data_IF_675750807511
#
_entry.id   IF_675750807511
#
_cell.length_a   1.000
_cell.length_b   1.000
_cell.length_c   1.000
_cell.angle_alpha   90.00
_cell.angle_beta   90.00
_cell.angle_gamma   90.00
#
_symmetry.space_group_name_H-M   'P 1'
#
loop_
_entity.id
_entity.type
_entity.pdbx_description
1 polymer ?
#
# COMPACT_ATOMS: atom_id res chain seq x y z
N UNK A 1 16.38 -31.43 13.75
CA UNK A 1 16.88 -31.59 12.48
C UNK A 1 18.37 -31.57 12.18
N UNK A 2 18.72 -32.52 11.63
CA UNK A 2 20.23 -32.68 11.30
C UNK A 2 20.21 -31.12 10.31
N UNK A 3 21.71 -30.23 10.89
CA UNK A 3 22.07 -29.43 10.77
C UNK A 3 22.96 -29.78 9.62
N UNK A 4 22.70 -29.37 8.55
CA UNK A 4 23.96 -29.09 7.11
C UNK A 4 24.95 -28.61 7.45
N UNK A 5 26.08 -29.23 8.36
CA UNK A 5 27.41 -28.02 8.55
C UNK A 5 27.48 -27.67 7.75
N UNK A 6 27.52 -26.51 7.25
CA UNK A 6 27.87 -25.65 6.02
C UNK A 6 28.88 -24.89 6.96
N UNK A 7 30.34 -25.20 6.45
CA UNK A 7 31.40 -24.65 6.81
C UNK A 7 31.62 -23.59 6.08
N UNK A 8 31.18 -22.29 6.71
CA UNK A 8 31.61 -21.23 6.05
C UNK A 8 33.06 -20.73 6.00
N UNK A 9 33.71 -20.00 5.06
CA UNK A 9 35.14 -19.74 4.73
C UNK A 9 35.39 -18.45 5.86
N UNK A 10 36.74 -18.94 6.48
CA UNK A 10 37.20 -17.79 7.06
C UNK A 10 36.52 -16.57 6.58
N UNK A 11 37.20 -16.22 5.12
CA UNK A 11 36.94 -15.15 4.03
C UNK A 11 36.25 -15.13 3.10
N UNK A 12 35.32 -14.72 3.26
CA UNK A 12 34.22 -14.54 1.74
C UNK A 12 34.23 -12.88 1.41
N UNK A 13 33.49 -12.93 -0.41
CA UNK A 13 33.24 -11.72 -0.78
C UNK A 13 31.89 -11.43 0.01
N UNK A 14 31.96 -10.01 -0.08
CA UNK A 14 30.65 -9.13 0.65
C UNK A 14 29.79 -8.55 -0.70
N UNK A 15 28.64 -8.97 -0.72
CA UNK A 15 27.54 -8.28 -1.29
C UNK A 15 26.99 -7.54 -0.15
N UNK A 16 27.22 -6.38 -0.98
CA UNK A 16 26.19 -5.50 -0.28
C UNK A 16 24.42 -5.38 -0.87
N UNK A 17 23.75 -5.25 -0.20
CA UNK A 17 22.36 -5.50 -0.17
C UNK A 17 21.49 -3.62 -0.15
N UNK A 18 21.09 -3.09 -0.82
CA UNK A 18 20.43 -1.35 -0.28
C UNK A 18 19.21 -2.18 0.00
N UNK A 19 18.03 -3.00 -0.33
CA UNK A 19 17.11 -3.19 0.19
C UNK A 19 17.13 -5.63 0.37
N UNK A 20 16.16 -5.16 1.67
CA UNK A 20 15.79 -6.70 2.00
C UNK A 20 17.04 -7.25 3.05
N UNK A 21 16.88 -8.16 3.66
CA UNK A 21 17.81 -8.88 4.19
C UNK A 21 17.70 -10.41 3.98
N UNK A 22 18.33 -11.28 3.51
CA UNK A 22 18.29 -12.36 3.72
C UNK A 22 18.47 -13.39 4.94
N UNK A 23 17.79 -14.22 4.90
CA UNK A 23 17.47 -15.08 5.99
C UNK A 23 17.85 -16.85 5.54
N UNK A 24 18.78 -17.53 6.42
CA UNK A 24 18.81 -18.71 6.44
C UNK A 24 18.05 -19.67 5.90
N UNK A 25 17.73 -20.11 4.62
CA UNK A 25 17.66 -21.07 4.30
C UNK A 25 15.77 -20.47 3.14
N UNK A 26 16.37 -19.22 3.02
CA UNK A 26 15.56 -18.53 2.42
C UNK A 26 15.97 -18.60 0.70
N UNK A 27 15.32 -18.67 -0.57
CA UNK A 27 15.58 -18.06 -1.87
C UNK A 27 14.74 -16.86 -2.04
N UNK A 28 16.15 -15.91 -2.38
CA UNK A 28 15.57 -14.60 -2.61
C UNK A 28 16.05 -14.56 -3.65
N UNK A 29 15.47 -13.79 -4.73
CA UNK A 29 16.15 -12.92 -6.14
C UNK A 29 17.14 -11.62 -5.66
N UNK A 30 17.73 -11.06 -5.90
CA UNK A 30 18.55 -9.83 -5.38
C UNK A 30 19.06 -9.31 -7.09
N UNK A 31 18.30 -8.41 -7.20
CA UNK A 31 18.97 -7.46 -8.46
C UNK A 31 20.34 -6.92 -7.90
N UNK A 32 21.23 -6.77 -9.07
CA UNK A 32 22.68 -6.34 -8.84
C UNK A 32 22.59 -5.32 -9.90
N UNK A 33 23.39 -4.07 -10.46
CA UNK A 33 23.46 -3.03 -11.22
C UNK A 33 25.21 -2.70 -11.02
N UNK A 34 25.73 -2.37 -10.00
CA UNK A 34 26.76 -1.86 -9.66
C UNK A 34 27.75 -2.97 -9.83
N UNK A 35 28.68 -2.37 -10.33
CA UNK A 35 30.08 -3.25 -11.11
C UNK A 35 30.83 -3.85 -10.32
N UNK A 36 30.72 -3.19 -8.91
CA UNK A 36 31.49 -4.26 -7.59
C UNK A 36 30.44 -5.01 -7.49
N UNK A 37 28.95 -5.33 -7.82
CA UNK A 37 28.33 -6.20 -7.41
C UNK A 37 28.46 -6.79 -7.99
N UNK A 38 28.64 -6.55 -9.74
CA UNK A 38 28.65 -7.88 -11.21
C UNK A 38 29.75 -8.42 -10.39
N UNK A 39 30.88 -7.43 -10.56
CA UNK A 39 32.14 -8.09 -10.95
C UNK A 39 32.44 -9.49 -9.54
N UNK A 40 31.77 -9.07 -8.11
CA UNK A 40 31.82 -9.97 -7.08
C UNK A 40 31.17 -10.97 -7.58
N UNK A 41 29.44 -11.48 -8.04
CA UNK A 41 28.76 -12.10 -8.62
C UNK A 41 29.64 -13.19 -9.38
N UNK A 42 30.16 -12.82 -10.80
CA UNK A 42 30.46 -13.02 -11.62
C UNK A 42 32.03 -14.26 -11.18
N UNK A 43 32.92 -13.51 -10.40
CA UNK A 43 33.85 -14.23 -9.64
C UNK A 43 33.46 -15.37 -8.58
N UNK A 44 32.68 -15.00 -7.99
CA UNK A 44 32.06 -16.05 -7.14
C UNK A 44 31.11 -17.56 -7.77
N UNK A 45 30.77 -17.29 -9.08
CA UNK A 45 30.23 -17.87 -9.77
C UNK A 45 30.90 -18.78 -10.60
N UNK A 46 32.13 -18.05 -11.19
CA UNK A 46 33.00 -18.87 -11.82
C UNK A 46 33.88 -20.16 -10.56
N UNK A 47 33.93 -19.58 -9.41
CA UNK A 47 34.71 -20.14 -7.98
C UNK A 47 34.13 -21.22 -7.66
N UNK A 48 32.40 -20.88 -8.08
CA UNK A 48 31.65 -22.02 -7.39
C UNK A 48 31.46 -21.68 -5.85
N UNK A 49 32.00 -20.54 -5.06
CA UNK A 49 32.28 -20.29 -4.48
C UNK A 49 31.18 -19.69 -3.22
N UNK A 50 31.18 -19.21 -1.92
CA UNK A 50 29.81 -18.56 -1.08
C UNK A 50 30.19 -17.06 -1.36
N UNK A 51 29.66 -16.28 -0.98
CA UNK A 51 29.36 -14.74 -0.62
C UNK A 51 28.81 -14.55 0.54
N UNK A 52 28.86 -13.46 1.32
CA UNK A 52 28.22 -13.00 2.48
C UNK A 52 27.49 -11.45 2.10
N UNK A 53 26.01 -12.16 2.29
CA UNK A 53 24.85 -11.19 1.75
C UNK A 53 24.84 -9.61 3.06
N UNK A 54 24.71 -8.75 2.83
CA UNK A 54 25.02 -7.50 3.83
C UNK A 54 23.99 -6.64 4.00
N UNK A 55 23.37 -6.14 4.93
CA UNK A 55 22.23 -5.02 4.61
C UNK A 55 23.56 -3.62 5.03
N UNK A 56 23.25 -2.58 4.11
CA UNK A 56 23.70 -1.52 4.10
C UNK A 56 22.74 -0.43 5.20
N UNK A 57 22.70 0.29 6.45
CA UNK A 57 22.10 1.18 6.95
C UNK A 57 21.46 2.47 6.37
N UNK A 58 22.05 2.56 5.66
CA UNK A 58 21.30 3.98 4.38
C UNK A 58 21.63 3.36 2.99
N UNK A 59 20.48 3.21 2.38
CA UNK A 59 20.23 2.73 1.77
C UNK A 59 20.50 3.70 0.05
N UNK A 60 20.19 4.97 0.58
CA UNK A 60 20.87 5.61 -0.36
C UNK A 60 22.22 6.18 -1.21
N UNK A 61 23.12 5.02 -0.14
CA UNK A 61 24.50 5.57 -0.24
C UNK A 61 24.49 4.69 -1.43
N UNK A 62 25.09 5.20 -2.82
CA UNK A 62 25.38 4.58 -3.64
C UNK A 62 27.14 3.78 -3.50
N UNK A 63 27.74 3.87 -3.03
CA UNK A 63 29.15 3.26 -2.87
C UNK A 63 29.78 3.08 -1.12
N UNK A 64 29.12 2.20 -0.93
CA UNK A 64 28.82 2.34 0.77
C UNK A 64 30.44 1.89 0.99
N UNK A 65 30.92 2.77 2.21
CA UNK A 65 32.04 2.11 3.29
C UNK A 65 31.68 1.11 4.22
N UNK A 66 32.71 0.87 4.49
CA UNK A 66 32.39 -0.61 5.73
C UNK A 66 31.85 -0.45 6.86
N UNK A 67 31.81 0.76 7.01
CA UNK A 67 31.46 1.33 8.39
C UNK A 67 29.95 1.79 7.78
N UNK A 68 29.34 1.88 7.10
CA UNK A 68 27.95 1.91 6.72
C UNK A 68 27.17 0.55 6.34
N UNK A 69 28.29 -0.41 7.10
CA UNK A 69 27.03 -1.92 6.58
C UNK A 69 26.43 -2.25 7.74
N UNK A 70 25.98 -3.14 8.43
CA UNK A 70 26.03 -3.77 9.10
C UNK A 70 26.65 -5.19 9.96
N UNK A 71 26.48 -5.19 11.06
CA UNK A 71 27.42 -6.34 11.36
C UNK A 71 27.41 -7.67 11.31
N UNK A 72 26.15 -8.01 11.05
CA UNK A 72 25.44 -9.59 10.60
C UNK A 72 24.89 -9.45 9.35
N UNK A 73 25.44 -10.26 8.77
CA UNK A 73 24.95 -10.87 7.17
C UNK A 73 24.32 -12.43 7.37
N UNK A 74 24.44 -12.96 6.48
CA UNK A 74 23.84 -14.04 5.97
C UNK A 74 25.12 -14.90 4.81
N UNK A 75 25.55 -15.53 5.30
CA UNK A 75 26.22 -16.36 4.09
C UNK A 75 25.25 -17.35 3.16
N UNK A 76 25.83 -17.06 1.77
CA UNK A 76 24.70 -17.48 0.82
C UNK A 76 25.71 -18.24 -0.73
N UNK A 77 24.80 -19.03 -1.44
CA UNK A 77 25.40 -19.35 -2.72
C UNK A 77 24.77 -18.86 -3.58
N UNK A 78 24.87 -18.10 -4.78
CA UNK A 78 24.60 -18.53 -6.27
C UNK A 78 23.91 -19.97 -6.35
N UNK A 79 22.50 -19.57 -6.81
CA UNK A 79 21.42 -21.31 -7.40
C UNK A 79 21.77 -20.28 -8.53
N UNK A 80 21.19 -19.22 -9.38
CA UNK A 80 21.61 -18.44 -10.14
C UNK A 80 21.34 -17.35 -11.01
N UNK A 81 21.95 -16.83 -12.22
CA UNK A 81 21.99 -15.62 -13.04
C UNK A 81 21.44 -15.79 -13.82
N UNK A 82 20.33 -14.30 -13.37
CA UNK A 82 19.95 -13.97 -15.19
C UNK A 82 20.23 -12.93 -15.59
N UNK A 83 19.94 -12.61 -16.73
CA UNK A 83 21.13 -11.30 -16.74
C UNK A 83 19.42 -10.45 -17.48
N UNK A 84 19.43 -9.55 -17.48
CA UNK A 84 18.28 -8.85 -17.51
C UNK A 84 18.30 -7.76 -18.79
N UNK A 85 17.30 -7.27 -19.74
CA UNK A 85 17.76 -6.60 -21.19
C UNK A 85 18.58 -5.15 -20.73
N UNK A 86 18.29 -4.45 -19.46
CA UNK A 86 18.66 -3.33 -18.78
C UNK A 86 20.09 -3.44 -18.46
N UNK A 87 21.03 -4.53 -18.55
CA UNK A 87 22.64 -4.91 -18.38
C UNK A 87 22.90 -5.05 -17.07
N UNK A 88 21.72 -4.90 -15.95
CA UNK A 88 21.59 -5.66 -14.63
C UNK A 88 21.14 -7.07 -14.51
N UNK A 89 22.12 -7.75 -13.71
CA UNK A 89 21.96 -8.92 -13.37
C UNK A 89 20.90 -9.40 -12.30
N UNK A 90 19.98 -10.20 -12.25
CA UNK A 90 19.25 -10.89 -11.11
C UNK A 90 19.85 -11.96 -10.97
N UNK A 91 20.32 -11.98 -9.40
CA UNK A 91 21.26 -13.36 -8.83
C UNK A 91 19.77 -14.41 -7.89
N UNK A 92 19.63 -15.39 -7.90
CA UNK A 92 18.78 -16.28 -6.96
C UNK A 92 20.00 -16.42 -6.30
N UNK A 93 19.97 -16.22 -5.13
CA UNK A 93 20.09 -16.76 -3.63
C UNK A 93 19.92 -17.73 -2.65
N UNK A 94 20.89 -18.69 -2.23
CA UNK A 94 20.07 -19.71 -1.05
C UNK A 94 20.85 -19.10 0.14
N UNK A 95 20.47 -18.30 1.16
CA UNK A 95 20.70 -18.87 2.37
C UNK A 95 21.09 -19.19 3.16
N UNK A 96 22.41 -19.42 3.73
CA UNK A 96 22.49 -20.61 4.58
C UNK A 96 23.10 -20.99 5.82
N UNK A 97 23.67 -19.86 6.72
CA UNK A 97 23.85 -19.43 7.82
C UNK A 97 24.36 -17.84 8.04
N UNK A 98 24.01 -17.54 9.22
CA UNK A 98 24.32 -16.02 9.60
C UNK A 98 25.73 -16.04 9.90
N UNK A 99 26.56 -14.63 9.64
CA UNK A 99 27.80 -14.58 9.60
C UNK A 99 27.80 -12.80 10.51
N UNK A 100 28.91 -13.09 11.16
CA UNK A 100 29.70 -12.01 11.64
C UNK A 100 30.88 -11.12 11.08
N UNK A 101 30.89 -10.25 10.54
CA UNK A 101 31.61 -9.62 9.71
C UNK A 101 32.65 -9.15 11.09
N UNK A 102 34.09 -9.93 11.09
CA UNK A 102 35.18 -9.25 12.06
C UNK A 102 35.61 -8.01 11.23
N UNK A 103 36.12 -8.16 10.51
CA UNK A 103 36.94 -7.73 9.62
C UNK A 103 36.83 -7.51 8.13
N UNK A 104 36.90 -5.84 7.56
CA UNK A 104 37.14 -5.78 5.99
C UNK A 104 38.85 -6.00 5.60
N UNK A 105 39.07 -7.37 4.36
CA UNK A 105 40.78 -7.06 4.36
C UNK A 105 40.59 -6.50 3.27
N UNK A 106 39.93 -6.69 2.41
CA UNK A 106 39.99 -5.51 0.70
C UNK A 106 38.34 -4.69 0.34
N UNK A 107 38.73 -4.10 -0.40
CA UNK A 107 37.61 -2.77 -0.66
C UNK A 107 37.53 -3.28 -2.43
N UNK A 108 38.50 -3.45 -2.86
CA UNK A 108 38.52 -3.40 -4.46
C UNK A 108 39.25 -4.79 -4.99
N UNK A 109 38.21 -5.11 -5.96
CA UNK A 109 37.79 -4.62 -6.51
C UNK A 109 36.23 -5.09 -5.99
N UNK A 110 35.86 -5.63 -4.64
CA UNK A 110 34.80 -5.62 -4.19
C UNK A 110 35.16 -6.24 -2.72
N UNK A 111 34.40 -5.85 -1.80
CA UNK A 111 34.49 -6.10 -0.54
C UNK A 111 35.02 -7.41 -0.37
N UNK A 112 35.57 -7.92 0.71
CA UNK A 112 36.51 -9.25 0.94
C UNK A 112 36.65 -9.27 2.56
N UNK A 113 36.01 -10.03 3.50
CA UNK A 113 35.82 -9.48 4.84
C UNK A 113 36.03 -10.88 5.65
N UNK A 114 36.44 -11.07 6.62
CA UNK A 114 37.02 -11.74 8.10
C UNK A 114 35.34 -11.89 8.72
N UNK A 115 34.90 -13.40 8.42
CA UNK A 115 33.81 -13.66 8.88
C UNK A 115 33.68 -14.89 9.83
N UNK A 116 32.99 -14.26 11.19
CA UNK A 116 32.35 -15.76 12.10
C UNK A 116 31.08 -16.27 11.72
N UNK A 117 30.95 -17.62 11.71
CA UNK A 117 29.76 -17.89 11.36
C UNK A 117 29.10 -18.30 13.00
N UNK A 118 27.67 -17.46 12.76
CA UNK A 118 26.87 -17.18 14.42
C UNK A 118 25.48 -18.33 13.72
N UNK A 119 25.99 -19.54 14.96
CA UNK A 119 25.38 -20.21 15.21
C UNK A 119 23.99 -20.04 15.62
N UNK A 120 22.40 -19.84 15.32
CA UNK A 120 21.48 -19.65 16.63
C UNK A 120 21.25 -20.69 17.15
N UNK A 121 21.11 -20.48 18.75
CA UNK A 121 21.06 -21.18 19.55
C UNK A 121 19.60 -21.74 19.77
N UNK A 122 19.13 -22.85 18.76
CA UNK A 122 18.25 -24.05 19.38
C UNK A 122 17.24 -23.84 20.39
N UNK A 123 16.57 -23.48 21.13
CA UNK A 123 15.85 -24.18 22.11
C UNK A 123 15.43 -25.44 22.45
N UNK A 124 15.97 -25.74 23.61
CA UNK A 124 15.61 -27.40 23.64
C UNK A 124 13.29 -27.65 23.53
N UNK A 125 13.83 -28.70 22.57
CA UNK A 125 13.19 -29.37 21.66
C UNK A 125 11.95 -29.46 22.48
N UNK A 126 11.84 -29.68 23.76
CA UNK A 126 10.42 -30.06 24.77
C UNK A 126 9.86 -28.62 24.93
N UNK A 127 10.46 -27.33 24.53
CA UNK A 127 9.92 -26.20 25.66
C UNK A 127 8.59 -26.10 25.02
N UNK A 128 7.78 -26.14 25.63
CA UNK A 128 5.95 -25.80 25.51
C UNK A 128 5.86 -24.53 24.83
N UNK A 129 6.76 -23.40 25.96
CA UNK A 129 6.54 -22.27 25.06
C UNK A 129 6.69 -21.54 23.86
N UNK A 130 8.14 -22.65 23.32
CA UNK A 130 8.31 -22.24 21.97
C UNK A 130 7.42 -22.88 21.07
N UNK A 131 6.67 -23.93 21.34
CA UNK A 131 6.09 -24.48 20.07
C UNK A 131 4.98 -23.57 20.01
N UNK A 132 4.22 -22.76 21.34
CA UNK A 132 3.02 -22.18 21.25
C UNK A 132 3.36 -20.75 20.69
N UNK A 133 4.37 -20.72 21.20
CA UNK A 133 4.79 -19.12 20.35
C UNK A 133 5.27 -19.50 18.93
N UNK A 134 5.72 -20.38 18.18
CA UNK A 134 5.46 -20.70 16.76
C UNK A 134 4.15 -21.14 16.27
N UNK A 135 3.29 -21.65 17.05
CA UNK A 135 1.64 -21.48 16.78
C UNK A 135 1.28 -20.93 16.92
N UNK A 136 1.57 -19.74 17.61
CA UNK A 136 1.08 -18.00 17.75
C UNK A 136 1.28 -17.48 16.55
N UNK A 137 3.04 -17.10 16.23
CA UNK A 137 3.13 -17.11 14.79
C UNK A 137 2.68 -17.52 13.84
N UNK A 138 2.48 -18.35 13.65
CA UNK A 138 2.06 -19.27 12.18
C UNK A 138 0.11 -18.56 12.24
N UNK A 139 -0.96 -18.14 13.17
CA UNK A 139 -1.96 -18.33 13.33
C UNK A 139 -2.22 -16.58 12.85
N UNK A 140 -1.10 -15.42 13.69
CA UNK A 140 -0.92 -14.27 12.99
C UNK A 140 -1.04 -13.86 11.83
N UNK A 141 0.62 -14.73 11.44
CA UNK A 141 0.68 -14.84 9.86
C UNK A 141 -0.64 -15.46 8.79
N UNK A 142 -1.18 -16.32 9.07
CA UNK A 142 -2.35 -16.54 8.09
C UNK A 142 -3.59 -15.39 8.20
N UNK A 143 -3.56 -14.91 9.28
CA UNK A 143 -4.75 -13.91 9.42
C UNK A 143 -3.85 -12.71 8.70
N UNK A 144 -3.03 -12.04 8.74
CA UNK A 144 -2.48 -11.16 8.01
C UNK A 144 -2.59 -10.91 6.80
N UNK A 145 -1.99 -12.84 6.16
CA UNK A 145 -2.65 -13.28 4.48
C UNK A 145 -3.84 -13.01 4.32
N UNK A 146 -5.29 -13.34 5.34
CA UNK A 146 -6.13 -13.31 4.96
C UNK A 146 -6.83 -12.00 4.61
N UNK A 147 -6.67 -11.37 5.67
CA UNK A 147 -7.14 -9.67 5.40
C UNK A 147 -6.46 -9.09 4.15
N UNK A 148 -5.08 -9.23 3.90
CA UNK A 148 -4.42 -7.96 2.71
C UNK A 148 -4.63 -8.53 1.34
N UNK A 149 -5.49 -7.90 0.89
CA UNK A 149 -5.47 -8.17 -0.80
C UNK A 149 -4.88 -8.34 -1.45
N UNK A 150 -3.42 -7.71 -1.06
CA UNK A 150 -2.66 -7.62 -1.92
C UNK A 150 -1.71 -9.14 -1.73
N UNK A 151 -1.70 -9.93 -0.75
CA UNK A 151 -0.45 -11.19 -0.75
C UNK A 151 -0.91 -12.47 -1.35
N UNK A 152 -0.70 -13.12 -1.88
CA UNK A 152 -0.88 -14.59 -2.73
C UNK A 152 -1.88 -15.29 -1.76
N UNK A 153 -2.40 -16.08 -1.70
CA UNK A 153 -2.99 -17.21 -0.97
C UNK A 153 -2.39 -18.82 -1.01
N UNK A 154 -1.24 -18.67 -2.17
CA UNK A 154 -0.70 -19.44 -1.92
C UNK A 154 0.51 -19.66 -0.97
N UNK A 155 0.61 -18.27 -0.38
CA UNK A 155 1.79 -17.88 0.70
C UNK A 155 1.28 -18.54 1.93
N UNK A 156 0.07 -18.80 2.63
CA UNK A 156 -0.54 -19.45 3.62
C UNK A 156 -1.09 -20.56 3.11
N UNK A 157 -0.99 -21.47 2.09
CA UNK A 157 -0.50 -22.96 2.11
C UNK A 157 1.20 -23.45 2.19
N UNK A 158 1.74 -22.58 2.06
CA UNK A 158 3.64 -22.47 2.22
C UNK A 158 3.57 -22.81 3.63
N UNK A 159 3.20 -21.50 4.71
CA UNK A 159 3.22 -21.47 5.83
C UNK A 159 2.61 -22.67 6.32
N UNK A 160 1.48 -23.84 6.10
CA UNK A 160 0.69 -24.63 6.50
C UNK A 160 1.65 -25.94 6.29
N UNK A 161 2.23 -25.98 5.36
CA UNK A 161 3.05 -27.18 4.90
C UNK A 161 4.69 -26.87 5.71
N UNK A 162 4.62 -25.93 6.21
CA UNK A 162 6.67 -26.25 6.85
C UNK A 162 6.35 -26.64 7.97
N UNK A 163 7.23 -27.86 7.95
CA UNK A 163 7.24 -28.95 10.08
C UNK A 163 8.52 -27.93 10.47
N UNK A 164 9.25 -27.78 10.02
CA UNK A 164 10.47 -27.07 10.94
C UNK A 164 10.12 -26.06 11.42
N UNK A 165 10.41 -25.74 12.57
CA UNK A 165 9.78 -24.42 13.75
C UNK A 165 11.05 -23.58 13.59
N UNK A 166 12.14 -23.89 13.12
CA UNK A 166 12.99 -22.87 12.01
C UNK A 166 12.94 -22.23 11.07
N UNK A 167 12.51 -23.20 9.74
CA UNK A 167 12.04 -23.17 8.64
C UNK A 167 10.75 -22.07 8.43
N UNK A 168 9.79 -22.28 9.47
CA UNK A 168 8.76 -21.26 9.53
C UNK A 168 8.48 -19.97 10.54
N UNK A 169 9.86 -19.69 11.11
CA UNK A 169 10.14 -18.40 11.19
C UNK A 169 11.06 -17.78 10.70
N UNK A 170 11.69 -18.43 9.97
CA UNK A 170 13.21 -17.74 8.84
C UNK A 170 11.66 -17.43 7.54
N UNK A 171 11.00 -18.58 6.91
CA UNK A 171 10.01 -18.33 5.86
C UNK A 171 9.05 -17.05 6.46
N UNK A 172 8.54 -16.86 6.91
CA UNK A 172 7.53 -15.76 7.75
C UNK A 172 8.49 -14.07 7.87
N UNK A 173 9.64 -14.58 8.61
CA UNK A 173 10.82 -13.53 8.10
C UNK A 173 10.60 -12.81 6.68
N UNK A 174 10.78 -13.42 5.89
CA UNK A 174 11.39 -13.66 4.72
C UNK A 174 10.55 -12.62 3.17
N UNK A 175 9.24 -13.41 4.27
CA UNK A 175 8.03 -13.16 3.02
C UNK A 175 6.90 -11.97 3.20
N UNK A 176 7.37 -11.25 4.75
CA UNK A 176 6.33 -10.29 5.19
C UNK A 176 7.21 -9.17 5.40
N UNK A 177 6.33 -8.96 4.52
CA UNK A 177 6.28 -6.95 4.25
C UNK A 177 7.09 -6.43 5.60
N UNK A 178 8.11 -6.61 5.89
CA UNK A 178 8.30 -5.46 7.60
C UNK A 178 9.42 -4.52 7.01
N UNK A 179 9.92 -3.72 7.85
CA UNK A 179 11.13 -2.49 7.51
C UNK A 179 12.28 -3.43 7.73
N UNK A 180 12.98 -2.96 7.18
CA UNK A 180 14.84 -3.08 6.67
C UNK A 180 15.46 -3.12 8.04
N UNK A 181 15.08 -2.13 8.88
CA UNK A 181 15.65 -2.49 10.07
C UNK A 181 15.01 -3.69 11.40
N UNK A 182 13.30 -3.69 11.26
CA UNK A 182 12.69 -4.89 11.57
C UNK A 182 13.68 -6.22 11.21
N UNK A 183 13.72 -6.42 9.75
CA UNK A 183 14.44 -7.59 9.13
C UNK A 183 15.68 -7.85 9.50
N UNK A 184 16.56 -6.81 10.33
CA UNK A 184 17.78 -6.47 10.48
C UNK A 184 17.77 -7.14 12.09
N UNK A 185 17.02 -6.54 12.86
CA UNK A 185 16.73 -6.82 13.86
C UNK A 185 16.47 -8.64 14.71
N UNK A 186 15.75 -8.73 13.57
CA UNK A 186 15.33 -10.35 13.69
C UNK A 186 16.50 -11.21 12.76
N UNK A 187 16.88 -11.01 12.23
CA UNK A 187 18.89 -11.47 11.78
C UNK A 187 19.58 -11.42 12.88
N UNK A 188 19.90 -10.48 13.74
CA UNK A 188 20.61 -10.21 14.63
C UNK A 188 20.46 -10.88 16.02
N UNK A 189 18.82 -11.52 16.32
CA UNK A 189 18.59 -12.20 17.22
C UNK A 189 19.34 -13.20 17.69
N UNK A 190 19.64 -13.14 18.67
CA UNK A 190 21.07 -14.48 19.12
C UNK A 190 20.36 -15.50 19.64
N UNK A 191 18.96 -16.03 18.84
CA UNK A 191 18.72 -17.25 19.16
C UNK A 191 17.24 -17.46 18.67
N UNK A 192 16.96 -18.60 18.34
CA UNK A 192 15.29 -18.91 17.64
C UNK A 192 14.17 -18.45 18.50
N UNK A 193 14.25 -18.45 19.95
CA UNK A 193 13.58 -18.32 20.98
C UNK A 193 13.12 -16.82 20.71
N UNK A 194 14.39 -15.94 20.89
CA UNK A 194 14.54 -14.59 20.86
C UNK A 194 14.08 -13.90 19.47
N UNK A 195 14.42 -14.32 18.61
CA UNK A 195 13.81 -14.05 17.19
C UNK A 195 12.39 -14.26 17.29
N UNK A 196 12.08 -15.72 17.31
CA UNK A 196 10.36 -16.07 17.49
C UNK A 196 9.57 -14.92 18.45
N UNK A 197 10.22 -14.32 19.63
CA UNK A 197 9.48 -13.03 20.37
C UNK A 197 9.35 -11.98 19.65
N UNK A 198 10.23 -11.34 19.06
CA UNK A 198 10.38 -10.35 18.47
C UNK A 198 9.68 -10.33 16.87
N UNK A 199 9.64 -11.68 16.17
CA UNK A 199 8.95 -11.58 14.92
C UNK A 199 7.68 -11.71 15.39
N UNK A 200 6.54 -11.92 16.29
CA UNK A 200 5.20 -12.63 17.20
C UNK A 200 5.12 -10.52 17.78
N UNK A 201 5.92 -10.16 18.37
CA UNK A 201 5.27 -8.29 18.28
C UNK A 201 5.24 -7.90 17.11
N UNK A 202 6.52 -7.69 16.07
CA UNK A 202 6.54 -6.90 15.09
C UNK A 202 4.48 -7.55 14.29
N UNK A 203 4.29 -9.12 13.89
CA UNK A 203 3.29 -9.54 13.52
C UNK A 203 2.32 -9.16 14.16
N UNK A 204 2.13 -8.84 15.45
CA UNK A 204 1.16 -8.55 15.96
C UNK A 204 0.51 -6.48 15.37
N UNK A 205 1.69 -6.16 15.82
CA UNK A 205 1.54 -4.87 14.94
C UNK A 205 1.37 -4.28 13.91
N UNK A 206 1.83 -5.35 12.67
CA UNK A 206 1.86 -5.76 11.30
C UNK A 206 -0.12 -5.92 10.24
N UNK A 207 -0.37 -6.59 11.67
CA UNK A 207 -1.93 -7.59 11.40
C UNK A 207 -2.63 -6.21 11.96
N UNK A 208 -2.55 -5.35 12.88
CA UNK A 208 -2.89 -4.21 13.17
C UNK A 208 -3.50 -3.04 11.97
N UNK A 209 -2.14 -2.55 11.70
CA UNK A 209 -1.95 -1.67 10.19
C UNK A 209 -2.91 -2.48 9.31
N UNK A 210 -2.89 -3.90 8.88
CA UNK A 210 -3.59 -4.65 8.05
C UNK A 210 -4.81 -4.30 7.48
N UNK A 211 -5.58 -4.68 9.33
CA UNK A 211 -6.91 -4.55 9.52
C UNK A 211 -7.27 -3.30 8.85
N UNK A 212 -6.45 -2.13 9.83
CA UNK A 212 -6.98 -0.88 9.34
C UNK A 212 -6.97 -0.60 8.10
N UNK A 213 -5.76 -0.71 7.11
CA UNK A 213 -5.54 -0.27 5.70
C UNK A 213 -7.14 -0.99 5.13
N UNK A 214 -7.41 -2.38 5.44
CA UNK A 214 -8.88 -2.90 4.96
C UNK A 214 -9.77 -1.96 5.38
N UNK A 215 -10.22 -1.50 6.63
CA UNK A 215 -11.31 -0.98 6.82
C UNK A 215 -11.14 0.52 6.01
N UNK A 216 -10.27 0.62 6.36
CA UNK A 216 -9.81 2.32 5.15
C UNK A 216 -10.47 2.03 3.53
N UNK A 217 -10.28 1.10 3.23
CA UNK A 217 -10.10 0.62 1.42
C UNK A 217 -11.99 0.01 1.36
N UNK A 218 -12.46 -0.14 2.77
CA UNK A 218 -13.54 -0.74 2.66
C UNK A 218 -14.75 0.42 2.61
N UNK A 219 -14.60 1.58 3.36
CA UNK A 219 -15.27 2.90 3.62
C UNK A 219 -15.14 3.69 1.84
N UNK A 220 -13.65 3.71 1.58
CA UNK A 220 -13.60 4.58 0.61
C UNK A 220 -14.56 3.74 -0.98
N UNK A 221 -14.28 2.36 -0.75
CA UNK A 221 -15.03 1.64 -1.72
C UNK A 221 -16.77 2.32 -1.55
N UNK A 222 -17.24 1.82 -0.39
CA UNK A 222 -18.89 2.67 -0.04
C UNK A 222 -19.07 3.50 -0.30
N UNK A 223 -18.09 4.36 0.01
CA UNK A 223 -18.40 5.70 -0.74
C UNK A 223 -18.54 6.14 -1.64
N UNK A 224 -17.83 5.56 -3.00
CA UNK A 224 -17.42 5.32 -4.16
C UNK A 224 -19.09 4.74 -4.99
N UNK A 225 -19.03 3.68 -4.10
CA UNK A 225 -20.61 2.59 -4.97
C UNK A 225 -21.91 3.68 -4.14
N UNK A 226 -21.65 4.56 -3.59
CA UNK A 226 -22.86 5.25 -3.18
C UNK A 226 -23.07 6.15 -4.01
N UNK A 227 -21.95 7.05 -4.54
CA UNK A 227 -21.25 8.49 -5.50
C UNK A 227 -22.24 7.79 -6.65
N UNK A 228 -22.11 6.74 -7.04
CA UNK A 228 -21.70 5.87 -8.47
C UNK A 228 -23.59 5.55 -8.24
N UNK A 229 -23.98 5.59 -7.54
CA UNK A 229 -25.84 4.75 -7.71
C UNK A 229 -26.68 5.94 -7.59
N UNK A 230 -25.95 7.03 -6.65
CA UNK A 230 -26.78 8.46 -6.93
C UNK A 230 -26.59 9.25 -8.14
N UNK A 231 -25.45 9.37 -8.44
CA UNK A 231 -25.10 9.45 -10.11
C UNK A 231 -25.62 8.55 -11.57
N UNK A 232 -26.32 7.71 -11.19
CA UNK A 232 -27.15 7.16 -12.29
C UNK A 232 -28.43 6.72 -11.44
N UNK A 233 -28.98 7.36 -10.69
CA UNK A 233 -30.30 7.37 -9.94
C UNK A 233 -30.59 8.87 -10.61
N UNK A 234 -29.91 9.96 -10.68
CA UNK A 234 -29.75 11.23 -11.22
C UNK A 234 -29.88 11.10 -12.45
N UNK A 235 -29.21 10.63 -13.51
CA UNK A 235 -29.72 10.39 -14.67
C UNK A 235 -30.84 9.88 -15.11
N UNK A 236 -31.26 8.54 -13.92
CA UNK A 236 -32.07 7.91 -14.30
C UNK A 236 -33.68 8.83 -14.30
N UNK A 237 -33.88 9.28 -13.23
CA UNK A 237 -34.68 10.49 -12.84
C UNK A 237 -34.99 11.72 -13.98
N UNK A 238 -33.48 12.00 -14.50
CA UNK A 238 -33.84 12.72 -15.89
C UNK A 238 -34.19 12.20 -17.02
N UNK A 239 -34.07 11.12 -17.20
CA UNK A 239 -34.39 10.56 -18.46
C UNK A 239 -36.21 10.27 -18.42
N UNK A 240 -36.42 9.40 -16.88
CA UNK A 240 -37.86 9.41 -16.96
C UNK A 240 -38.72 10.82 -16.92
N UNK A 241 -37.72 12.14 -16.52
CA UNK A 241 -38.80 13.26 -16.59
C UNK A 241 -38.79 14.17 -17.89
N UNK A 242 -37.63 13.57 -18.64
CA UNK A 242 -37.61 14.01 -20.37
C UNK A 242 -38.29 12.99 -20.72
N UNK A 243 -38.74 12.06 -20.42
CA UNK A 243 -39.62 10.52 -21.39
C UNK A 243 -41.24 10.84 -20.69
N UNK A 244 -41.60 11.43 -19.68
CA UNK A 244 -42.78 12.05 -19.08
C UNK A 244 -43.44 13.87 -19.90
N UNK A 245 -42.25 14.18 -20.30
CA UNK A 245 -42.83 15.72 -20.54
C UNK A 245 -43.07 16.79 -19.91
N UNK A 246 -43.09 16.24 -18.34
CA UNK A 246 -43.25 16.86 -17.36
C UNK A 246 -41.87 18.17 -17.46
N UNK A 247 -41.36 18.46 -18.33
CA UNK A 247 -40.01 19.12 -18.47
C UNK A 247 -39.77 20.64 -17.77
N UNK A 248 -38.94 21.18 -17.29
CA UNK A 248 -39.20 22.64 -16.53
C UNK A 248 -39.84 23.51 -17.48
N UNK A 249 -40.38 23.30 -19.02
CA UNK A 249 -41.65 23.85 -19.55
C UNK A 249 -42.59 24.38 -18.97
N UNK A 250 -43.24 23.44 -18.45
CA UNK A 250 -44.63 22.99 -17.98
C UNK A 250 -44.55 24.22 -17.01
N UNK A 251 -43.64 24.50 -15.64
CA UNK A 251 -43.44 25.40 -14.90
C UNK A 251 -43.26 26.44 -15.50
N UNK A 252 -42.73 27.02 -16.55
CA UNK A 252 -42.14 28.28 -17.35
C UNK A 252 -43.68 28.50 -17.61
N UNK A 253 -44.52 27.51 -18.46
CA UNK A 253 -46.03 27.65 -18.99
C UNK A 253 -46.74 28.51 -17.88
N UNK A 254 -46.74 27.52 -16.83
CA UNK A 254 -47.67 28.26 -15.77
C UNK A 254 -47.69 29.90 -15.42
N UNK A 255 -46.00 29.49 -15.13
CA UNK A 255 -45.65 30.78 -14.93
C UNK A 255 -46.11 32.16 -15.41
N UNK A 256 -46.16 31.95 -17.52
CA UNK A 256 -46.98 32.84 -17.95
C UNK A 256 -47.69 32.96 -18.23
N UNK A 257 -48.81 31.77 -17.62
CA UNK A 257 -50.11 32.04 -17.66
C UNK A 257 -50.73 32.74 -16.57
N UNK A 258 -49.59 33.01 -15.15
CA UNK A 258 -50.42 33.64 -14.23
C UNK A 258 -49.75 35.16 -13.95
N UNK A 259 -48.90 35.12 -15.10
CA UNK A 259 -48.73 36.38 -15.97
C UNK A 259 -49.57 37.29 -16.53
N UNK A 260 -50.00 36.66 -17.51
CA UNK A 260 -51.04 37.65 -18.01
C UNK A 260 -51.81 37.83 -17.06
N UNK A 261 -52.20 37.47 -16.13
CA UNK A 261 -53.62 37.79 -15.24
C UNK A 261 -53.67 39.02 -13.95
N UNK A 262 -52.19 39.38 -14.06
CA UNK A 262 -51.72 40.33 -13.24
C UNK A 262 -52.13 41.75 -13.91
N UNK A 263 -51.92 42.75 -12.43
CA UNK A 263 -51.51 43.93 -13.03
C UNK A 263 -50.92 44.73 -12.91
N UNK A 264 -49.81 44.09 -13.38
CA UNK A 264 -48.00 45.09 -13.21
C UNK A 264 -48.22 46.62 -14.07
N UNK A 265 -46.87 47.33 -13.45
CA UNK A 265 -46.80 48.14 -14.23
C UNK A 265 -45.75 48.19 -15.02
N UNK A 266 -45.87 48.88 -16.38
CA UNK A 266 -45.54 48.21 -17.95
C UNK A 266 -44.31 48.19 -17.67
N UNK A 267 -43.36 48.78 -16.85
CA UNK A 267 -41.89 48.62 -16.26
C UNK A 267 -41.48 47.41 -16.22
N UNK A 268 -42.50 46.92 -15.02
CA UNK A 268 -41.97 45.45 -14.35
C UNK A 268 -42.56 43.95 -15.30
N UNK A 269 -43.65 44.74 -15.99
CA UNK A 269 -43.73 43.93 -17.16
C UNK A 269 -43.15 43.21 -17.88
N UNK A 270 -42.07 44.18 -18.62
CA UNK A 270 -40.84 44.04 -19.37
C UNK A 270 -40.27 43.50 -18.89
N UNK A 271 -39.32 43.65 -17.55
CA UNK A 271 -38.59 43.14 -16.89
C UNK A 271 -38.74 41.45 -17.11
N UNK A 272 -39.92 41.55 -16.42
CA UNK A 272 -40.14 39.84 -15.53
C UNK A 272 -40.58 39.25 -17.54
N UNK A 273 -40.93 39.49 -18.64
CA UNK A 273 -40.91 39.05 -19.57
C UNK A 273 -39.37 38.65 -20.31
N UNK A 274 -38.42 39.40 -19.79
CA UNK A 274 -36.70 39.52 -20.19
C UNK A 274 -36.25 38.70 -19.30
N UNK A 275 -36.55 38.47 -17.74
CA UNK A 275 -35.93 37.74 -17.02
C UNK A 275 -36.67 36.16 -17.11
N UNK A 276 -37.66 36.04 -17.48
CA UNK A 276 -38.34 34.33 -18.00
C UNK A 276 -37.56 34.01 -19.21
N UNK A 277 -37.69 34.76 -20.42
CA UNK A 277 -37.18 34.37 -21.57
C UNK A 277 -35.32 34.25 -21.32
N UNK A 278 -34.79 34.55 -19.95
CA UNK A 278 -33.47 34.03 -19.75
C UNK A 278 -33.59 32.56 -18.80
N UNK A 279 -34.43 32.54 -18.00
CA UNK A 279 -34.89 31.36 -17.24
C UNK A 279 -35.18 29.94 -18.62
N UNK A 280 -35.85 30.04 -19.50
CA UNK A 280 -36.22 29.54 -20.40
C UNK A 280 -34.93 29.04 -20.99
N UNK A 281 -33.58 29.80 -21.08
CA UNK A 281 -32.42 29.30 -21.86
C UNK A 281 -31.44 29.01 -21.00
N UNK A 282 -31.39 29.06 -19.60
CA UNK A 282 -30.90 28.40 -18.53
C UNK A 282 -31.00 26.94 -18.46
N UNK A 283 -29.96 26.24 -18.24
CA UNK A 283 -29.82 24.76 -17.68
C UNK A 283 -30.28 24.85 -16.53
N UNK A 284 -31.57 24.30 -15.99
CA UNK A 284 -32.11 24.23 -14.59
C UNK A 284 -31.33 23.43 -13.87
N UNK A 285 -30.03 22.32 -14.23
CA UNK A 285 -28.90 21.85 -13.48
C UNK A 285 -28.26 23.50 -13.17
N UNK A 286 -28.16 24.64 -13.19
CA UNK A 286 -27.00 25.74 -12.79
C UNK A 286 -27.87 25.86 -11.67
N UNK A 287 -26.57 26.42 -10.02
CA UNK A 287 -27.66 27.15 -9.07
C UNK A 287 -27.53 28.58 -9.54
N UNK A 288 -27.80 29.40 -10.57
CA UNK A 288 -28.58 30.59 -11.18
C UNK A 288 -30.20 30.30 -11.24
N UNK A 289 -30.40 29.06 -12.08
CA UNK A 289 -31.57 28.60 -12.40
C UNK A 289 -32.60 28.69 -11.03
N UNK A 290 -32.51 28.50 -10.30
CA UNK A 290 -33.08 28.17 -8.78
C UNK A 290 -33.39 29.96 -8.11
N UNK A 291 -32.04 30.32 -8.35
CA UNK A 291 -32.33 31.66 -7.49
C UNK A 291 -32.92 32.59 -8.70
N UNK A 292 -33.06 32.62 -10.09
CA UNK A 292 -33.97 33.42 -10.90
C UNK A 292 -35.44 33.05 -11.26
N UNK A 293 -35.76 31.68 -10.73
CA UNK A 293 -37.05 30.79 -10.76
C UNK A 293 -37.93 31.46 -9.26
N UNK A 294 -37.09 31.74 -8.34
CA UNK A 294 -37.45 32.17 -6.94
C UNK A 294 -38.13 33.62 -7.01
N UNK A 295 -36.86 34.59 -8.17
CA UNK A 295 -37.12 35.77 -8.26
C UNK A 295 -38.65 35.95 -9.18
N UNK A 296 -38.82 35.49 -10.17
CA UNK A 296 -39.98 35.48 -10.89
C UNK A 296 -40.91 34.92 -10.14
N UNK A 297 -40.91 33.97 -9.14
CA UNK A 297 -41.93 33.81 -8.70
C UNK A 297 -42.27 34.97 -7.96
N UNK A 298 -41.22 35.85 -6.72
CA UNK A 298 -41.57 36.93 -6.02
C UNK A 298 -42.35 37.56 -6.69
N UNK A 299 -42.03 38.00 -7.84
CA UNK A 299 -42.54 39.08 -8.76
C UNK A 299 -43.82 38.98 -9.29
N UNK A 300 -44.28 37.46 -9.47
CA UNK A 300 -45.60 36.94 -9.22
C UNK A 300 -46.59 37.24 -8.09
N UNK A 301 -45.98 37.03 -6.91
CA UNK A 301 -46.96 37.24 -5.50
C UNK A 301 -47.22 38.61 -5.01
N UNK A 302 -46.65 39.29 -5.78
CA UNK A 302 -46.67 40.95 -5.20
C UNK A 302 -48.04 41.42 -5.83
N UNK A 303 -48.64 42.12 -4.89
CA UNK A 303 -49.83 42.72 -5.50
C UNK A 303 -49.83 44.06 -6.00
N UNK A 304 -48.94 44.64 -7.36
CA UNK A 304 -48.98 44.95 -7.90
C UNK A 304 -50.13 45.60 -8.51
N UNK A 305 -49.77 47.55 -8.43
CA UNK A 305 -51.55 48.43 -8.46
C UNK A 305 -52.63 47.66 -7.40
N UNK A 306 -52.62 46.80 -6.40
CA UNK A 306 -53.39 46.66 -5.72
C UNK A 306 -53.80 47.80 -4.44
N UNK A 307 -54.16 48.63 -4.54
CA UNK A 307 -54.03 49.57 -3.99
C UNK A 307 -55.39 49.54 -2.55
N UNK A 308 -55.24 49.70 -1.37
CA UNK A 308 -56.55 49.90 -0.18
C UNK A 308 -56.68 51.40 -0.12
N UNK A 309 -58.04 51.60 0.30
CA UNK A 309 -57.83 53.19 0.80
C UNK A 309 -57.10 53.15 2.06
N UNK A 310 -56.65 54.17 1.60
CA UNK A 310 -56.07 54.67 3.16
C UNK A 310 -56.46 54.79 4.03
N UNK A 311 -56.74 54.53 5.18
CA UNK A 311 -57.40 54.76 7.03
C UNK A 311 -56.65 55.46 7.51
N UNK A 312 -56.86 56.90 7.64
CA UNK A 312 -56.80 57.90 8.49
C UNK A 312 -56.97 57.96 9.69
N UNK A 313 -57.82 56.86 10.20
CA UNK A 313 -58.04 57.09 12.02
C UNK A 313 -56.93 56.55 12.47
N UNK A 314 -55.99 57.90 13.28
CA UNK A 314 -54.94 57.20 13.85
C UNK A 314 -54.92 58.02 15.44
#
# INVERSE_FOLDING_TARGET
ETIEQVEVPEIIPILTLRSSVLFPGAITPITVGRDKSISLVRAVNAEGGMLGAVLQRESDVEDPAPDDMYKIGTAARIIKILEMPNGNLTVILNGLEKIEITEYIATEPYFKARVTALRDSTPDVKSIEFEALVDSIRDVALNIINVSPSMPKEAAFAIKNIDSKRGIINFICSNMELTDEDRQALLEAPGLLSRARKLLEILIREQQLAELKSQIQERVKQEIDKQQRDYYLQQQMRTIQDELGDGADADIEKMREEAKKKNWPAEVGETFEKELQKVERLNPAVAEYSVQMTYLQLLLELPWNDVTKDNLDL
#
